data_IF_181619805013
#
_entry.id   IF_181619805013
#
_cell.length_a   1.000
_cell.length_b   1.000
_cell.length_c   1.000
_cell.angle_alpha   90.00
_cell.angle_beta   90.00
_cell.angle_gamma   90.00
#
_symmetry.space_group_name_H-M   'P 1'
#
loop_
_entity.id
_entity.type
_entity.pdbx_description
1 polymer ?
#
# COMPACT_ATOMS: atom_id res chain seq x y z
N UNK A 1 -24.49 0.18 18.68
CA UNK A 1 -24.32 -0.39 16.88
C UNK A 1 -22.97 0.55 15.99
N UNK A 2 -22.62 0.27 15.82
CA UNK A 2 -21.30 1.05 15.14
C UNK A 2 -21.59 1.61 14.06
N UNK A 3 -22.39 2.10 13.50
CA UNK A 3 -22.89 3.49 12.84
C UNK A 3 -21.20 3.65 11.58
N UNK A 4 -20.43 3.71 11.64
CA UNK A 4 -19.52 4.15 11.04
C UNK A 4 -18.04 3.02 10.86
N UNK A 5 -18.41 1.74 11.31
CA UNK A 5 -17.38 0.63 11.28
C UNK A 5 -16.48 0.65 9.54
N UNK A 6 -17.41 0.80 8.73
CA UNK A 6 -16.40 0.72 8.15
C UNK A 6 -15.72 1.85 7.00
N UNK A 7 -16.63 2.57 7.96
CA UNK A 7 -15.40 4.03 7.41
C UNK A 7 -14.38 4.18 8.23
N UNK A 8 -14.42 3.69 9.35
CA UNK A 8 -13.32 3.72 10.59
C UNK A 8 -12.15 2.78 9.45
N UNK A 9 -12.50 1.97 9.41
CA UNK A 9 -11.57 0.50 8.62
C UNK A 9 -10.80 1.46 7.67
N UNK A 10 -11.29 1.91 6.85
CA UNK A 10 -11.47 2.95 5.57
C UNK A 10 -10.08 3.92 6.34
N UNK A 11 -9.87 4.60 7.28
CA UNK A 11 -9.48 5.59 7.61
C UNK A 11 -8.36 4.91 8.71
N UNK A 12 -8.13 3.77 9.55
CA UNK A 12 -7.42 3.37 9.54
C UNK A 12 -6.34 2.44 8.72
N UNK A 13 -6.90 1.70 7.45
CA UNK A 13 -6.78 1.37 6.12
C UNK A 13 -5.44 2.59 5.65
N UNK A 14 -5.61 3.68 5.41
CA UNK A 14 -5.21 4.72 4.39
C UNK A 14 -3.85 4.91 5.10
N UNK A 15 -3.73 5.61 6.69
CA UNK A 15 -2.63 6.24 7.51
C UNK A 15 -1.06 5.25 7.51
N UNK A 16 -0.74 4.53 6.93
CA UNK A 16 0.63 3.94 6.85
C UNK A 16 1.07 4.41 5.83
N UNK A 17 0.06 3.82 4.85
CA UNK A 17 0.34 3.93 3.46
C UNK A 17 0.79 6.06 3.23
N UNK A 18 -0.35 6.20 3.08
CA UNK A 18 0.03 8.15 3.14
C UNK A 18 1.45 8.22 4.34
N UNK A 19 1.94 8.05 5.33
CA UNK A 19 2.34 8.42 5.90
C UNK A 19 3.64 8.26 5.22
N UNK A 20 3.95 6.65 4.57
CA UNK A 20 5.22 6.16 4.38
C UNK A 20 5.00 6.71 2.71
N UNK A 21 4.16 7.35 1.50
CA UNK A 21 4.34 8.04 0.48
C UNK A 21 5.05 9.10 0.74
N UNK A 22 4.26 10.13 1.88
CA UNK A 22 5.01 11.51 1.87
C UNK A 22 6.27 11.40 2.32
N UNK A 23 6.87 10.65 3.26
CA UNK A 23 8.47 10.59 3.26
C UNK A 23 8.69 10.41 2.00
N UNK A 24 8.54 8.91 1.31
CA UNK A 24 9.19 8.75 -0.20
C UNK A 24 9.15 10.40 -1.28
N UNK A 25 7.95 10.54 -1.40
CA UNK A 25 7.97 11.80 -2.27
C UNK A 25 8.76 12.65 -1.76
N UNK A 26 9.25 13.23 -0.74
CA UNK A 26 9.78 13.86 0.11
C UNK A 26 11.15 13.92 -0.12
N UNK A 27 11.60 12.30 0.00
CA UNK A 27 13.17 11.82 -0.23
C UNK A 27 13.41 11.96 -1.66
N UNK A 28 12.25 11.28 -2.73
CA UNK A 28 12.36 12.02 -4.04
C UNK A 28 12.23 13.61 -4.68
N UNK A 29 11.89 14.41 -3.93
CA UNK A 29 11.61 15.67 -4.23
C UNK A 29 12.86 16.76 -3.76
N UNK A 30 13.78 15.56 -2.66
CA UNK A 30 14.80 16.33 -2.55
C UNK A 30 15.75 15.68 -3.14
N UNK A 31 15.96 14.50 -3.69
CA UNK A 31 16.69 13.71 -4.55
C UNK A 31 16.75 14.56 -6.27
N UNK A 32 15.61 15.09 -6.39
CA UNK A 32 15.67 15.72 -8.07
C UNK A 32 15.96 16.78 -7.77
N UNK A 33 15.62 17.83 -6.68
CA UNK A 33 16.27 19.53 -6.88
C UNK A 33 17.12 19.83 -5.79
N UNK A 34 18.34 18.40 -5.07
CA UNK A 34 18.86 18.79 -4.73
C UNK A 34 20.40 17.94 -5.45
N UNK A 35 20.39 16.60 -6.12
CA UNK A 35 21.14 16.03 -6.71
C UNK A 35 20.96 15.91 -8.03
N UNK A 36 20.14 16.43 -8.74
CA UNK A 36 19.43 16.28 -10.16
C UNK A 36 19.38 15.48 -10.75
N UNK A 37 18.57 14.04 -9.53
CA UNK A 37 18.46 13.05 -9.93
C UNK A 37 16.89 12.86 -10.94
N UNK A 38 16.97 12.38 -12.25
CA UNK A 38 15.45 12.35 -12.73
C UNK A 38 14.58 11.64 -12.37
N UNK A 39 13.95 12.07 -11.62
CA UNK A 39 12.58 10.94 -10.55
C UNK A 39 11.24 11.72 -11.35
N UNK A 40 10.45 10.47 -11.82
CA UNK A 40 9.38 10.87 -12.43
C UNK A 40 8.46 11.16 -11.43
N UNK A 41 8.35 12.46 -10.75
CA UNK A 41 7.66 12.57 -9.89
C UNK A 41 6.20 13.05 -9.87
N UNK A 42 5.99 12.93 -10.58
CA UNK A 42 4.69 13.44 -11.25
C UNK A 42 3.46 12.01 -11.61
N UNK A 43 4.47 10.92 -12.10
CA UNK A 43 3.74 9.62 -12.07
C UNK A 43 3.91 9.14 -10.65
N UNK A 44 4.96 9.50 -10.15
CA UNK A 44 5.12 8.85 -8.48
C UNK A 44 3.59 9.70 -7.34
N UNK A 45 3.22 10.95 -7.92
CA UNK A 45 1.96 11.38 -7.16
C UNK A 45 0.95 10.34 -8.23
N UNK A 46 0.37 10.00 -9.07
CA UNK A 46 -0.83 9.81 -9.69
C UNK A 46 -0.29 8.16 -9.13
N UNK A 47 0.21 7.70 -9.27
CA UNK A 47 0.36 6.02 -9.06
C UNK A 47 0.32 5.75 -7.67
N UNK A 48 1.54 5.40 -6.68
CA UNK A 48 1.25 5.27 -5.21
C UNK A 48 0.96 5.75 -4.79
N UNK A 49 1.14 7.58 -4.73
CA UNK A 49 0.22 8.67 -3.96
C UNK A 49 -0.96 8.25 -3.99
N UNK A 50 -1.77 8.52 -4.76
CA UNK A 50 -3.55 8.36 -5.39
C UNK A 50 -3.76 7.24 -5.16
N UNK A 51 -3.53 5.94 -5.65
CA UNK A 51 -4.12 4.89 -5.38
C UNK A 51 -4.31 4.13 -4.25
N UNK A 52 -2.67 3.97 -3.81
CA UNK A 52 -2.00 2.65 -2.71
C UNK A 52 -2.71 3.00 -1.71
N UNK A 53 -2.72 4.56 -1.10
CA UNK A 53 -3.36 4.34 0.16
C UNK A 53 -5.17 3.88 0.21
N UNK A 54 -5.57 4.45 -1.07
CA UNK A 54 -7.17 4.19 -1.09
C UNK A 54 -7.44 2.72 -1.30
N UNK A 55 -6.41 1.94 -2.14
CA UNK A 55 -6.67 0.51 -2.25
C UNK A 55 -6.51 0.06 -0.52
N UNK A 56 -5.43 0.20 0.30
CA UNK A 56 -5.68 -0.26 1.50
C UNK A 56 -6.88 0.42 2.34
N UNK A 57 -7.42 1.44 2.28
CA UNK A 57 -8.31 1.29 3.25
C UNK A 57 -9.39 0.65 2.70
N UNK A 58 -9.46 0.63 1.09
CA UNK A 58 -11.02 -0.40 0.71
C UNK A 58 -10.46 -1.61 0.90
N UNK A 59 -9.70 -2.00 1.32
CA UNK A 59 -9.04 -3.41 1.56
C UNK A 59 -8.93 -3.71 2.89
N UNK A 60 -8.75 -2.92 4.06
CA UNK A 60 -9.09 -2.95 5.23
C UNK A 60 -10.71 -3.30 5.20
N UNK A 61 -11.55 -2.29 4.62
CA UNK A 61 -13.14 -2.12 5.00
C UNK A 61 -13.48 -3.82 4.41
N UNK A 62 -12.57 -4.49 3.36
CA UNK A 62 -12.76 -5.51 3.24
C UNK A 62 -12.61 -6.61 3.95
N UNK A 63 -11.55 -6.38 4.86
CA UNK A 63 -11.16 -7.65 5.97
C UNK A 63 -12.27 -7.46 6.98
N UNK A 64 -12.69 -6.28 7.41
CA UNK A 64 -13.85 -6.12 7.80
C UNK A 64 -14.86 -6.99 7.65
N UNK A 65 -15.62 -6.76 6.75
CA UNK A 65 -16.91 -7.36 6.22
C UNK A 65 -16.50 -9.21 5.87
N UNK A 66 -15.30 -9.28 5.45
CA UNK A 66 -14.77 -11.30 5.28
C UNK A 66 -14.37 -11.69 6.61
N UNK A 67 -14.13 -10.87 7.10
CA UNK A 67 -13.50 -11.96 8.57
C UNK A 67 -14.54 -13.12 9.05
N UNK A 68 -15.72 -12.69 9.33
CA UNK A 68 -16.46 -13.23 9.55
C UNK A 68 -16.47 -14.86 8.92
N UNK A 69 -15.99 -14.92 7.90
CA UNK A 69 -16.28 -15.70 6.97
C UNK A 69 -14.87 -16.95 6.24
N UNK A 70 -14.18 -15.73 6.74
CA UNK A 70 -12.71 -16.32 5.87
C UNK A 70 -11.83 -16.47 7.06
N UNK A 71 -12.01 -15.92 8.26
CA UNK A 71 -10.75 -16.89 9.53
C UNK A 71 -10.07 -15.91 9.25
N UNK A 72 -9.22 -15.59 8.13
CA UNK A 72 -7.74 -15.18 7.99
C UNK A 72 -7.11 -13.74 8.96
N UNK A 73 -6.00 -13.87 9.47
CA UNK A 73 -5.64 -13.21 10.28
C UNK A 73 -5.19 -11.92 9.54
N UNK A 74 -5.13 -10.92 10.02
CA UNK A 74 -5.39 -9.35 9.29
C UNK A 74 -3.71 -9.46 8.74
N UNK A 75 -2.81 -9.78 9.43
CA UNK A 75 -1.53 -10.25 8.39
C UNK A 75 -1.30 -10.84 7.11
N UNK A 76 -2.24 -12.19 6.92
CA UNK A 76 -2.61 -12.88 5.53
C UNK A 76 -3.16 -12.02 5.20
N UNK A 77 -3.96 -11.31 5.44
CA UNK A 77 -5.03 -10.56 4.59
C UNK A 77 -4.25 -8.95 3.80
N UNK A 78 -3.50 -8.92 4.60
CA UNK A 78 -2.88 -7.78 4.22
C UNK A 78 -1.88 -8.66 3.07
N UNK A 79 -0.62 -9.65 3.36
CA UNK A 79 0.10 -9.88 2.62
C UNK A 79 -0.53 -10.04 1.06
N UNK A 80 -1.96 -10.22 0.86
CA UNK A 80 -2.77 -10.80 -0.49
C UNK A 80 -2.61 -9.83 -1.37
N UNK A 81 -2.51 -8.08 -0.66
CA UNK A 81 -2.71 -6.80 -1.53
C UNK A 81 -1.92 -6.32 -2.20
N UNK A 82 -0.54 -6.84 -2.51
CA UNK A 82 0.59 -7.05 -3.29
C UNK A 82 0.22 -7.84 -4.74
N UNK A 83 -0.82 -8.91 -4.75
CA UNK A 83 -0.94 -9.56 -5.69
C UNK A 83 -2.04 -8.69 -6.53
N UNK A 84 -2.83 -7.51 -5.79
CA UNK A 84 -3.78 -6.52 -6.78
C UNK A 84 -2.64 -5.48 -6.98
N UNK A 85 -2.02 -5.02 -6.46
CA UNK A 85 -1.01 -3.85 -6.50
C UNK A 85 -0.32 -4.37 -7.61
N UNK A 86 0.79 -5.13 -7.56
CA UNK A 86 1.41 -5.50 -8.66
C UNK A 86 0.93 -5.52 -10.33
N UNK A 87 -0.02 -6.32 -10.66
CA UNK A 87 -0.82 -6.14 -11.90
C UNK A 87 -1.44 -4.28 -12.04
N UNK A 88 -2.24 -4.27 -11.03
CA UNK A 88 -2.28 -2.75 -11.62
C UNK A 88 -1.21 -1.56 -11.65
N UNK A 89 -0.39 -2.09 -10.78
CA UNK A 89 0.93 -1.24 -11.13
C UNK A 89 1.59 -1.15 -12.25
N UNK A 90 1.74 -2.61 -13.25
CA UNK A 90 2.43 -2.75 -14.22
C UNK A 90 1.12 -2.24 -15.26
N UNK A 91 -0.02 -2.33 -15.09
CA UNK A 91 -0.94 -1.75 -16.22
C UNK A 91 -0.75 -0.31 -15.98
N UNK A 92 -0.88 0.35 -15.24
CA UNK A 92 -0.58 2.08 -14.80
C UNK A 92 0.33 2.47 -15.34
N UNK A 93 1.79 1.66 -15.28
CA UNK A 93 3.16 1.93 -15.52
C UNK A 93 2.97 1.92 -17.24
N UNK A 94 2.00 1.24 -17.90
CA UNK A 94 2.36 0.81 -19.30
C UNK A 94 1.47 2.15 -20.04
N UNK A 95 0.03 2.18 -18.77
CA UNK A 95 -0.95 3.41 -19.73
C UNK A 95 -0.27 4.83 -19.15
N UNK A 96 0.52 5.21 -18.53
CA UNK A 96 1.61 6.50 -18.48
C UNK A 96 2.76 6.02 -19.18
N UNK A 97 3.46 5.23 -19.79
CA UNK A 97 4.42 4.87 -20.61
C UNK A 97 5.53 5.27 -19.31
N UNK A 98 6.05 4.74 -18.64
CA UNK A 98 6.46 4.55 -17.60
C UNK A 98 7.33 3.49 -17.86
N UNK A 99 8.91 3.82 -18.09
CA UNK A 99 10.09 2.65 -17.94
C UNK A 99 10.65 3.03 -16.18
N UNK A 100 10.60 1.66 -15.60
CA UNK A 100 11.22 1.40 -14.65
C UNK A 100 13.26 1.12 -15.24
N UNK A 101 14.03 2.31 -14.71
CA UNK A 101 14.91 1.90 -15.39
C UNK A 101 15.88 0.65 -14.84
N UNK A 102 15.59 -0.11 -14.36
CA UNK A 102 15.45 -2.02 -13.30
C UNK A 102 15.14 -2.69 -14.15
N UNK A 103 15.97 -3.55 -15.02
CA UNK A 103 16.29 -4.75 -15.09
C UNK A 103 15.29 -5.65 -14.38
N UNK A 104 13.99 -5.71 -13.47
CA UNK A 104 12.92 -6.37 -12.45
C UNK A 104 13.15 -7.90 -12.51
N UNK A 105 13.61 -8.62 -13.74
CA UNK A 105 13.44 -9.64 -13.81
C UNK A 105 14.06 -10.64 -12.66
N UNK A 106 15.52 -10.64 -12.40
CA UNK A 106 16.21 -10.61 -11.80
C UNK A 106 16.11 -10.68 -10.14
N UNK A 107 15.55 -9.59 -10.14
CA UNK A 107 15.45 -9.01 -8.49
C UNK A 107 13.99 -9.43 -8.29
N UNK A 108 13.09 -9.62 -9.06
CA UNK A 108 11.89 -9.52 -9.00
C UNK A 108 11.29 -10.88 -7.66
N UNK A 109 12.28 -11.86 -7.51
CA UNK A 109 11.68 -13.11 -6.87
C UNK A 109 12.30 -12.85 -5.11
N UNK A 110 13.49 -12.25 -4.98
CA UNK A 110 13.36 -11.13 -3.82
C UNK A 110 12.47 -10.49 -3.14
N UNK A 111 12.48 -9.33 -4.34
CA UNK A 111 11.35 -8.12 -4.02
C UNK A 111 9.76 -8.50 -3.99
N UNK A 112 9.62 -9.73 -4.17
CA UNK A 112 8.51 -10.18 -3.80
C UNK A 112 8.37 -11.31 -2.10
N UNK A 113 9.19 -11.81 -2.40
CA UNK A 113 9.05 -12.00 -0.69
C UNK A 113 9.71 -11.22 0.50
N UNK A 114 10.36 -10.42 0.55
CA UNK A 114 10.59 -8.49 0.98
C UNK A 114 9.37 -8.24 0.75
N UNK A 115 8.69 -7.73 -0.33
CA UNK A 115 7.48 -6.96 -0.32
C UNK A 115 6.19 -7.60 0.53
N UNK A 116 6.29 -9.22 0.93
CA UNK A 116 4.71 -10.07 1.18
C UNK A 116 5.16 -10.06 2.59
N UNK A 117 6.73 -10.28 3.02
CA UNK A 117 7.06 -10.09 4.40
C UNK A 117 6.82 -8.82 4.71
N UNK A 118 6.92 -7.45 4.24
CA UNK A 118 7.16 -6.24 4.65
C UNK A 118 5.44 -6.14 4.46
N UNK A 119 4.70 -6.25 4.11
CA UNK A 119 2.84 -6.13 3.97
C UNK A 119 2.62 -6.79 4.90
N UNK A 120 2.87 -8.35 5.02
CA UNK A 120 1.85 -8.96 6.51
C UNK A 120 2.63 -8.39 7.54
N UNK A 121 3.98 -7.71 8.14
CA UNK A 121 4.31 -7.27 8.99
C UNK A 121 3.69 -5.86 9.46
N UNK A 122 3.60 -5.22 8.46
CA UNK A 122 2.62 -3.86 8.07
C UNK A 122 1.18 -4.08 9.12
N UNK A 123 0.78 -4.75 8.05
CA UNK A 123 -0.73 -5.19 8.39
C UNK A 123 -1.31 -6.21 9.85
N UNK A 124 0.16 -6.81 10.06
CA UNK A 124 -0.39 -7.38 11.82
C UNK A 124 -0.12 -6.45 12.71
N UNK A 125 0.48 -5.61 12.70
CA UNK A 125 1.20 -4.32 13.74
C UNK A 125 0.59 -3.25 13.63
N UNK A 126 0.93 -2.53 12.46
CA UNK A 126 0.33 -1.15 12.14
C UNK A 126 -1.33 -1.27 11.92
N UNK A 127 -1.76 -1.57 11.16
CA UNK A 127 -3.68 -1.65 10.60
C UNK A 127 -3.61 -2.30 11.72
N UNK A 128 -3.08 -3.45 12.33
CA UNK A 128 -4.11 -4.14 13.51
C UNK A 128 -3.94 -3.27 14.84
N UNK A 129 -2.75 -2.57 14.75
CA UNK A 129 -3.09 -1.65 16.06
C UNK A 129 -3.92 -0.49 15.66
N UNK A 130 -4.09 0.40 14.21
CA UNK A 130 -5.28 1.07 14.18
C UNK A 130 -6.52 0.75 14.17
N UNK A 131 -6.53 -0.50 13.87
CA UNK A 131 -7.87 -0.80 13.87
C UNK A 131 -8.62 -1.38 15.32
N UNK A 132 -7.30 -1.86 16.15
CA UNK A 132 -7.99 -1.45 17.37
C UNK A 132 -7.80 0.05 18.28
N UNK A 133 -7.21 0.84 17.50
CA UNK A 133 -7.30 1.96 18.67
C UNK A 133 -8.68 2.74 17.82
N UNK A 134 -9.36 2.44 16.75
CA UNK A 134 -10.48 2.61 16.28
C UNK A 134 -11.60 2.06 16.29
N UNK A 135 -11.86 0.83 17.88
CA UNK A 135 -12.82 0.14 18.21
C UNK A 135 -13.25 -1.15 17.31
N UNK A 136 -12.33 -1.16 16.08
CA UNK A 136 -12.99 -2.40 15.17
C UNK A 136 -12.44 -3.72 15.58
N UNK A 137 -11.11 -4.14 16.27
CA UNK A 137 -10.92 -5.18 17.09
C UNK A 137 -11.30 -5.49 18.24
#
# INVERSE_FOLDING_TARGET
>A
MNRHKYLRAYMAGIVVPTIVLVIAVTAFCILRYTYNFPAPLERVMIFPMAVVPNLWGLWNMLFLASHSRTRLSIGLHGALLPFLLGPLGILLTRALDFQLPINTAHVFPVLAVVGLTAYYLLWKYLVGFLNRAVDLA
#
